data_IF_024720740650
#
_entry.id   IF_024720740650
#
_cell.length_a   1.000
_cell.length_b   1.000
_cell.length_c   1.000
_cell.angle_alpha   90.00
_cell.angle_beta   90.00
_cell.angle_gamma   90.00
#
_symmetry.space_group_name_H-M   'P 1'
#
loop_
_entity.id
_entity.type
_entity.pdbx_description
1 polymer ?
#
# COMPACT_ATOMS: atom_id res chain seq x y z
N UNK A 1 9.65 5.47 -9.25
CA UNK A 1 9.86 5.34 -7.78
C UNK A 1 8.73 6.05 -6.94
N UNK A 2 7.87 5.12 -6.37
CA UNK A 2 6.65 5.14 -5.86
C UNK A 2 6.69 6.56 -4.78
N UNK A 3 7.24 6.66 -4.04
CA UNK A 3 7.97 7.74 -2.58
C UNK A 3 9.01 8.51 -2.94
N UNK A 4 9.16 9.85 -2.42
CA UNK A 4 9.87 10.50 -2.76
C UNK A 4 11.00 10.95 -1.45
N UNK A 5 11.79 11.45 -1.59
CA UNK A 5 12.46 11.95 -0.29
C UNK A 5 11.48 13.04 0.76
N UNK A 6 11.16 13.86 -0.52
CA UNK A 6 9.85 15.04 0.25
C UNK A 6 8.36 14.48 0.63
N UNK A 7 8.30 13.03 0.42
CA UNK A 7 7.22 12.84 1.13
C UNK A 7 7.62 12.21 2.42
N UNK A 8 8.31 12.02 2.65
CA UNK A 8 9.32 11.55 4.30
C UNK A 8 9.05 12.96 4.94
N UNK A 9 9.66 13.73 4.57
CA UNK A 9 9.76 14.92 5.18
C UNK A 9 7.95 15.23 5.33
N UNK A 10 7.25 15.50 4.68
CA UNK A 10 5.55 15.71 5.08
C UNK A 10 5.08 14.79 6.12
N UNK A 11 5.34 13.76 5.97
CA UNK A 11 5.31 12.36 7.09
C UNK A 11 5.67 12.36 8.58
N UNK A 12 6.93 12.68 8.46
CA UNK A 12 7.54 12.42 10.09
C UNK A 12 8.55 13.90 10.39
N UNK A 13 8.83 14.92 9.44
CA UNK A 13 9.99 15.79 9.49
C UNK A 13 11.48 15.52 9.56
N UNK A 14 11.96 16.45 9.62
CA UNK A 14 13.85 16.30 10.05
C UNK A 14 14.21 14.96 10.88
N UNK A 15 13.61 14.78 11.45
CA UNK A 15 13.87 13.35 12.35
C UNK A 15 13.54 12.13 10.97
N UNK A 16 12.82 12.03 10.43
CA UNK A 16 13.15 10.89 9.43
C UNK A 16 14.28 11.27 8.64
N UNK A 17 14.61 12.51 7.93
CA UNK A 17 15.54 13.05 7.59
C UNK A 17 16.95 12.45 7.45
N UNK A 18 16.84 12.26 9.18
CA UNK A 18 18.70 12.13 9.77
C UNK A 18 18.24 10.74 9.80
N UNK A 19 17.37 9.84 9.63
CA UNK A 19 17.69 8.41 9.51
C UNK A 19 17.73 7.55 7.82
N UNK A 20 16.72 8.13 7.06
CA UNK A 20 16.91 8.21 5.84
C UNK A 20 18.43 8.69 5.22
N UNK A 21 19.09 9.72 5.55
CA UNK A 21 20.61 10.36 5.22
C UNK A 21 21.59 8.75 6.06
N UNK A 22 21.38 8.17 7.14
CA UNK A 22 21.85 7.39 7.67
C UNK A 22 22.20 5.92 6.86
N UNK A 23 20.88 5.75 6.44
CA UNK A 23 20.65 4.55 5.84
C UNK A 23 21.36 4.38 4.42
N UNK A 24 22.35 3.85 3.79
CA UNK A 24 22.66 3.33 2.01
C UNK A 24 21.59 3.57 1.47
N UNK A 25 21.98 3.90 0.32
CA UNK A 25 21.14 4.12 -0.74
C UNK A 25 20.50 2.52 -1.29
N UNK A 26 21.03 1.59 -1.07
CA UNK A 26 20.76 0.32 -1.07
C UNK A 26 19.74 -0.72 -0.16
N UNK A 27 20.20 0.12 1.29
CA UNK A 27 18.71 -0.11 2.28
C UNK A 27 17.81 0.45 2.47
N UNK A 28 17.83 1.48 1.82
CA UNK A 28 17.06 2.64 1.67
C UNK A 28 15.68 1.71 0.19
N UNK A 29 16.37 1.49 -1.13
CA UNK A 29 15.73 0.84 -1.95
C UNK A 29 15.01 -0.35 -1.78
N UNK A 30 15.62 -1.33 -0.84
CA UNK A 30 15.34 -2.38 -0.13
C UNK A 30 14.10 -2.67 0.66
N UNK A 31 14.39 -1.75 1.75
CA UNK A 31 12.99 -1.18 2.72
C UNK A 31 12.04 -0.47 1.96
N UNK A 32 11.88 0.24 0.76
CA UNK A 32 10.95 0.50 -0.02
C UNK A 32 10.71 -0.36 -0.76
N UNK A 33 10.98 -1.13 -1.50
CA UNK A 33 10.20 -2.65 -2.03
C UNK A 33 10.15 -3.56 -1.24
N UNK A 34 10.64 -3.66 0.42
CA UNK A 34 9.51 -4.57 1.09
C UNK A 34 8.36 -4.14 1.42
N UNK A 35 8.64 -2.59 1.86
CA UNK A 35 7.02 -1.79 2.30
C UNK A 35 6.01 -1.94 1.09
N UNK A 36 6.20 -1.48 -0.12
CA UNK A 36 5.17 -2.09 -1.02
C UNK A 36 4.67 -3.21 -1.56
N UNK A 37 6.12 -4.67 -0.99
CA UNK A 37 5.49 -5.86 -1.48
C UNK A 37 4.69 -6.08 -0.07
N UNK A 38 5.09 -5.66 1.57
CA UNK A 38 4.05 -5.91 2.30
C UNK A 38 2.56 -5.10 2.12
N UNK A 39 2.22 -4.18 1.77
CA UNK A 39 1.08 -3.63 1.33
C UNK A 39 0.69 -4.07 -0.09
N UNK A 40 1.17 -4.56 -0.87
CA UNK A 40 0.81 -5.28 -1.83
C UNK A 40 -0.02 -6.50 -1.62
N UNK A 41 0.38 -7.33 -0.49
CA UNK A 41 0.26 -8.38 -0.42
C UNK A 41 -1.44 -8.39 0.29
N UNK A 42 -1.34 -7.19 1.26
CA UNK A 42 -3.23 -7.01 1.74
C UNK A 42 -4.15 -6.30 0.47
N UNK A 43 -3.30 -5.78 -0.63
CA UNK A 43 -4.49 -5.49 -1.57
C UNK A 43 -4.63 -5.96 -2.83
N UNK A 44 -3.60 -7.08 -2.84
CA UNK A 44 -3.60 -7.79 -4.40
C UNK A 44 -5.29 -8.56 -4.19
N UNK A 45 -6.20 -9.58 -3.38
CA UNK A 45 -6.91 -9.85 -3.67
C UNK A 45 -8.11 -9.00 -4.37
N UNK A 46 -7.85 -7.37 -4.62
CA UNK A 46 -9.50 -6.47 -4.65
C UNK A 46 -9.07 -5.51 -5.30
N UNK A 47 -7.50 -5.33 -5.49
CA UNK A 47 -7.20 -3.45 -6.02
C UNK A 47 -5.59 -4.05 -7.26
N UNK A 48 -5.65 -3.36 -8.29
CA UNK A 48 -4.42 -3.35 -8.76
C UNK A 48 -3.54 -2.47 -8.17
N UNK A 49 -2.24 -3.60 -7.97
CA UNK A 49 -1.47 -2.85 -6.94
C UNK A 49 -0.25 -2.34 -8.32
N UNK A 50 -0.57 -2.73 -8.91
CA UNK A 50 0.64 -2.04 -10.15
C UNK A 50 0.22 -0.96 -10.63
N UNK A 51 -1.11 -0.52 -11.11
CA UNK A 51 -2.01 0.45 -11.23
C UNK A 51 -1.09 0.98 -9.85
N UNK A 52 -1.49 1.19 -8.49
CA UNK A 52 -1.39 1.88 -7.26
C UNK A 52 -0.19 2.68 -7.42
N UNK A 53 0.93 1.59 -7.73
CA UNK A 53 2.28 1.67 -7.54
C UNK A 53 2.69 2.71 -8.72
N UNK A 54 2.05 2.38 -10.14
CA UNK A 54 2.82 3.16 -11.23
C UNK A 54 2.08 4.92 -11.00
N UNK A 55 0.71 5.10 -10.01
CA UNK A 55 1.06 6.42 -10.02
C UNK A 55 1.71 7.36 -9.20
N UNK A 56 1.73 8.81 -10.11
CA UNK A 56 2.76 9.95 -9.38
C UNK A 56 1.84 11.22 -9.90
N UNK A 57 2.40 11.57 -8.92
CA UNK A 57 1.91 12.81 -8.02
C UNK A 57 0.74 13.42 -7.42
N UNK A 58 -0.32 13.99 -7.84
CA UNK A 58 -1.41 14.11 -7.05
C UNK A 58 -2.48 12.54 -7.12
N UNK A 59 -2.23 11.86 -8.24
CA UNK A 59 -2.73 10.87 -8.64
C UNK A 59 -2.45 9.70 -7.43
N UNK A 60 -1.19 9.75 -6.87
CA UNK A 60 -1.22 8.73 -5.74
C UNK A 60 -2.16 8.85 -4.71
N UNK A 61 -2.42 7.36 -3.72
CA UNK A 61 -3.26 7.57 -2.94
C UNK A 61 -2.58 7.93 -1.64
N UNK A 62 -2.39 9.35 -1.18
CA UNK A 62 -2.01 10.32 -0.31
C UNK A 62 -1.93 8.84 1.00
N UNK A 63 -2.76 7.91 1.32
CA UNK A 63 -2.68 7.11 2.79
C UNK A 63 -1.83 6.39 2.08
N UNK A 64 -1.83 5.76 0.71
CA UNK A 64 -0.77 4.70 0.55
C UNK A 64 0.67 4.82 0.64
N UNK A 65 0.75 6.38 0.25
CA UNK A 65 2.31 7.11 0.71
C UNK A 65 2.69 7.35 1.99
N UNK A 66 1.83 7.71 2.69
CA UNK A 66 1.63 7.72 4.10
C UNK A 66 2.44 6.77 4.89
N UNK A 67 1.56 5.03 4.48
CA UNK A 67 1.83 3.87 5.30
C UNK A 67 3.14 3.52 4.61
N UNK A 68 3.25 3.41 3.21
CA UNK A 68 4.53 2.86 2.12
C UNK A 68 5.69 3.67 3.21
N UNK A 69 5.63 5.19 3.19
CA UNK A 69 6.63 5.80 3.98
C UNK A 69 6.69 5.16 5.68
N UNK A 70 6.02 4.67 6.15
CA UNK A 70 6.25 4.69 7.85
C UNK A 70 6.76 3.15 7.92
N UNK A 71 6.14 2.08 7.18
CA UNK A 71 6.61 1.16 7.11
C UNK A 71 7.84 0.94 6.53
N UNK A 72 8.47 1.67 5.21
CA UNK A 72 9.90 2.03 4.86
C UNK A 72 11.02 1.98 5.98
N UNK A 73 10.42 3.35 6.49
CA UNK A 73 11.14 4.13 7.74
C UNK A 73 11.29 2.81 8.88
N UNK A 74 10.26 1.83 9.26
CA UNK A 74 10.20 0.85 10.37
C UNK A 74 11.90 -0.18 9.58
N UNK A 75 11.61 -0.62 8.94
CA UNK A 75 12.29 -1.39 7.99
C UNK A 75 13.62 -1.01 8.24
N UNK A 76 14.05 0.30 7.93
CA UNK A 76 15.35 0.98 7.78
C UNK A 76 15.67 1.23 9.35
N UNK A 77 14.73 1.35 10.33
CA UNK A 77 15.22 1.73 11.49
C UNK A 77 15.45 0.27 11.97
N UNK A 78 14.92 -0.60 11.76
CA UNK A 78 15.13 -1.99 12.34
C UNK A 78 16.51 -2.73 12.01
N UNK A 79 17.22 -2.39 10.65
CA UNK A 79 18.36 -2.70 10.49
C UNK A 79 19.26 -1.88 11.11
N UNK A 80 19.38 -0.96 11.84
CA UNK A 80 20.24 0.00 12.92
C UNK A 80 20.29 -0.72 14.32
N UNK A 81 21.30 -1.38 14.68
CA UNK A 81 21.45 -1.97 15.71
C UNK A 81 21.27 -0.36 17.07
N UNK A 82 21.84 0.37 16.78
CA UNK A 82 21.53 1.81 17.70
C UNK A 82 19.98 2.27 17.91
N UNK A 83 18.83 1.94 17.20
CA UNK A 83 17.83 2.76 17.13
C UNK A 83 16.48 2.00 17.79
N UNK A 84 16.78 1.01 18.18
CA UNK A 84 15.62 -0.20 18.54
C UNK A 84 14.99 0.31 19.78
N UNK A 85 14.37 1.28 19.77
CA UNK A 85 13.48 1.93 20.51
C UNK A 85 12.27 2.94 20.41
N UNK A 86 12.29 3.40 18.98
CA UNK A 86 10.96 4.45 18.26
C UNK A 86 9.81 3.70 18.94
N UNK A 87 9.37 4.28 20.27
CA UNK A 87 7.59 3.81 20.05
C UNK A 87 7.01 4.07 19.44
N UNK A 88 6.89 5.47 18.53
CA UNK A 88 6.11 6.46 18.13
C UNK A 88 6.00 5.39 16.53
N UNK A 89 7.00 4.72 15.81
CA UNK A 89 7.25 4.00 14.77
C UNK A 89 6.61 2.95 14.74
N UNK A 90 6.72 2.01 15.69
CA UNK A 90 6.00 0.93 15.92
C UNK A 90 4.51 1.14 16.05
N UNK A 91 4.43 1.96 16.57
CA UNK A 91 2.49 2.56 16.49
C UNK A 91 1.72 3.04 15.48
N UNK A 92 3.07 3.71 14.46
CA UNK A 92 3.00 4.11 12.89
C UNK A 92 2.64 2.58 12.55
N UNK A 93 3.82 1.81 12.48
CA UNK A 93 3.59 0.74 11.67
C UNK A 93 2.35 -0.19 12.45
N UNK A 94 2.23 -0.46 13.35
CA UNK A 94 0.86 -0.93 13.69
C UNK A 94 -0.39 -0.55 13.30
N UNK A 95 -0.79 0.92 12.88
CA UNK A 95 -1.94 1.62 12.56
C UNK A 95 -1.92 1.50 11.12
N UNK A 96 -0.80 1.03 10.29
CA UNK A 96 -0.88 0.78 9.13
C UNK A 96 -1.26 -0.55 8.68
N UNK A 97 -0.52 -1.23 9.68
CA UNK A 97 -0.79 -3.27 9.16
C UNK A 97 -2.54 -2.84 9.93
N UNK A 98 -3.31 -2.74 10.54
CA UNK A 98 -4.27 -2.34 10.70
C UNK A 98 -5.11 -2.04 10.45
N UNK A 99 -4.88 -0.53 9.58
CA UNK A 99 -5.67 -0.29 8.29
C UNK A 99 -5.53 -1.35 7.08
N UNK A 100 -4.98 -1.88 6.87
CA UNK A 100 -4.38 -2.81 5.83
C UNK A 100 -5.60 -4.05 5.78
N UNK A 101 -5.51 -4.65 6.99
CA UNK A 101 -6.49 -5.59 7.53
C UNK A 101 -7.91 -4.98 7.30
N UNK A 102 -7.94 -3.75 7.55
CA UNK A 102 -9.16 -3.24 7.49
C UNK A 102 -9.55 -3.12 6.27
N UNK A 103 -8.63 -2.89 5.31
CA UNK A 103 -9.01 -2.86 3.83
C UNK A 103 -9.50 -4.50 3.17
N UNK A 104 -8.20 -5.48 3.68
CA UNK A 104 -8.86 -6.79 3.00
C UNK A 104 -9.58 -7.45 3.67
N UNK A 105 -10.50 -7.04 4.93
CA UNK A 105 -12.11 -7.64 5.62
C UNK A 105 -12.85 -6.91 4.99
N UNK A 106 -12.91 -5.70 4.02
CA UNK A 106 -13.65 -4.82 3.14
C UNK A 106 -14.32 -4.19 4.21
N UNK A 107 -13.68 -3.89 5.53
CA UNK A 107 -14.33 -2.76 6.58
C UNK A 107 -14.28 -1.31 5.80
N UNK A 108 -13.12 -1.77 5.23
CA UNK A 108 -12.58 0.21 4.83
C UNK A 108 -12.48 -0.05 3.30
N UNK A 109 -13.20 0.86 2.26
CA UNK A 109 -13.09 0.65 0.68
C UNK A 109 -11.78 1.88 0.25
N UNK A 110 -10.59 1.92 0.38
CA UNK A 110 -9.92 2.95 -0.43
C UNK A 110 -10.66 3.10 -1.76
N UNK A 111 -10.32 4.19 -1.95
CA UNK A 111 -10.47 5.02 -3.29
C UNK A 111 -8.85 4.47 -4.25
N UNK A 112 -9.01 3.23 -4.60
CA UNK A 112 -8.18 2.64 -5.53
C UNK A 112 -8.23 1.86 -6.26
N UNK A 113 -7.57 2.21 -7.76
CA UNK A 113 -8.05 0.80 -8.59
C UNK A 113 -8.05 -0.38 -8.60
N UNK A 114 -9.31 -0.99 -9.03
CA UNK A 114 -9.75 -2.42 -8.71
C UNK A 114 -9.16 -3.05 -9.82
N UNK A 115 -8.85 -4.34 -9.41
CA UNK A 115 -8.69 -5.44 -10.62
C UNK A 115 -10.12 -5.84 -11.24
N UNK A 116 -9.94 -5.89 -12.39
CA UNK A 116 -10.83 -6.24 -13.52
C UNK A 116 -11.31 -8.04 -14.07
N UNK A 117 -11.65 -8.04 -14.37
CA UNK A 117 -11.85 -9.58 -15.07
C UNK A 117 -11.81 -9.27 -16.38
N UNK A 118 -11.85 -10.12 -17.78
CA UNK A 118 -11.68 -9.83 -18.77
C UNK A 118 -12.85 -9.32 -19.12
N UNK A 119 -14.11 -9.61 -18.30
CA UNK A 119 -15.52 -9.11 -18.79
C UNK A 119 -16.16 -7.49 -17.81
N UNK A 120 -14.85 -7.15 -17.36
CA UNK A 120 -15.28 -5.91 -17.14
C UNK A 120 -15.60 -5.94 -15.30
N UNK A 121 -16.15 -6.99 -15.02
CA UNK A 121 -16.27 -7.42 -13.60
C UNK A 121 -15.34 -7.46 -12.77
N UNK A 122 -15.97 -7.10 -11.57
CA UNK A 122 -14.52 -6.74 -10.06
C UNK A 122 -14.07 -8.65 -9.18
N UNK A 123 -12.74 -8.37 -10.12
CA UNK A 123 -12.52 -9.73 -9.21
C UNK A 123 -12.57 -9.69 -7.75
N UNK A 124 -13.23 -10.45 -6.97
CA UNK A 124 -13.28 -10.96 -5.79
C UNK A 124 -14.49 -10.19 -5.07
N UNK A 125 -15.43 -10.02 -5.73
CA UNK A 125 -16.82 -10.07 -5.64
C UNK A 125 -17.40 -11.15 -5.13
N UNK A 126 -17.63 -11.63 -4.18
CA UNK A 126 -18.11 -13.02 -3.66
C UNK A 126 -19.71 -12.90 -4.02
N UNK A 127 -20.33 -12.01 -4.46
CA UNK A 127 -21.62 -12.22 -4.85
C UNK A 127 -21.98 -12.16 -6.63
N UNK A 128 -21.21 -13.25 -7.23
CA UNK A 128 -21.96 -13.47 -8.61
C UNK A 128 -22.94 -13.34 -8.76
N UNK A 129 -24.15 -12.16 -9.10
CA UNK A 129 -25.55 -12.36 -9.67
C UNK A 129 -25.95 -11.82 -11.31
N UNK A 130 -25.94 -13.36 -11.79
CA UNK A 130 -26.32 -13.92 -13.21
C UNK A 130 -27.69 -14.31 -13.44
N UNK A 131 -28.52 -13.47 -14.22
CA UNK A 131 -29.58 -14.54 -14.87
C UNK A 131 -29.26 -15.19 -16.34
N UNK A 132 -29.45 -16.72 -16.58
CA UNK A 132 -29.43 -16.71 -17.76
C UNK A 132 -30.01 -15.26 -19.00
N UNK A 133 -29.36 -15.14 -19.69
CA UNK A 133 -29.74 -13.99 -21.21
C UNK A 133 -31.05 -15.12 -21.45
N UNK A 134 -32.25 -14.35 -21.30
CA UNK A 134 -33.73 -14.93 -21.94
C UNK A 134 -33.79 -15.79 -23.62
N UNK A 135 -33.69 -16.61 -23.39
CA UNK A 135 -33.46 -17.65 -25.01
C UNK A 135 -35.11 -17.47 -25.38
N UNK A 136 -34.76 -16.34 -26.73
CA UNK A 136 -35.61 -16.19 -27.81
C UNK A 136 -35.47 -17.56 -28.80
N UNK A 137 -36.99 -18.42 -28.34
CA UNK A 137 -37.18 -19.54 -29.20
C UNK A 137 -38.15 -18.98 -30.09
N UNK A 138 -37.63 -18.60 -31.42
CA UNK A 138 -38.56 -18.95 -32.68
C UNK A 138 -39.03 -20.36 -32.82
N UNK A 139 -40.04 -20.52 -32.67
CA UNK A 139 -41.07 -21.86 -33.11
C UNK A 139 -41.44 -21.74 -34.49
#
# INVERSE_FOLDING_TARGET
>A
MFITEDDYKVVIGDTAMKVVSQASAENRANAEREAQEEISGYLRPKYDCDAVFAAEGEKRNHQIVMFTCDIALYHMVSAMPQKMGSDIRKERYERAIKWLEGVQSGKIVPDLPLVLDDNGEMVGSSIVYGCQRKLRHNW
#
